data_IF_780368325554
#
_entry.id   IF_780368325554
#
_cell.length_a   1.000
_cell.length_b   1.000
_cell.length_c   1.000
_cell.angle_alpha   90.00
_cell.angle_beta   90.00
_cell.angle_gamma   90.00
#
_symmetry.space_group_name_H-M   'P 1'
#
loop_
_entity.id
_entity.type
_entity.pdbx_description
1 polymer ?
#
# COMPACT_ATOMS: atom_id res chain seq x y z
N UNK A 1 -3.12 -24.38 0.50
CA UNK A 1 -3.42 -23.65 1.53
C UNK A 1 -4.78 -23.32 1.47
N UNK A 2 -5.45 -23.32 2.77
CA UNK A 2 -6.80 -23.29 3.15
C UNK A 2 -7.18 -22.01 2.42
N UNK A 3 -6.69 -20.94 2.17
CA UNK A 3 -6.96 -19.71 1.24
C UNK A 3 -6.25 -19.94 -0.67
N UNK A 4 -5.81 -20.23 -0.84
CA UNK A 4 -5.84 -20.77 -2.02
C UNK A 4 -6.85 -21.55 -2.63
N UNK A 5 -7.87 -22.27 -1.66
CA UNK A 5 -9.22 -22.80 -2.33
C UNK A 5 -10.26 -21.51 -1.74
N UNK A 6 -10.26 -20.91 -1.62
CA UNK A 6 -10.76 -19.99 -1.46
C UNK A 6 -11.12 -18.61 -2.38
N UNK A 7 -9.97 -18.31 -2.90
CA UNK A 7 -9.51 -18.08 -4.63
C UNK A 7 -8.60 -18.10 -5.32
N UNK A 8 -8.70 -18.70 -6.06
CA UNK A 8 -7.76 -18.93 -7.58
C UNK A 8 -7.31 -17.76 -8.03
N UNK A 9 -6.08 -17.13 -8.79
CA UNK A 9 -5.83 -15.87 -9.37
C UNK A 9 -6.55 -15.44 -10.10
N UNK A 10 -7.17 -17.12 -11.20
CA UNK A 10 -7.64 -16.36 -12.25
C UNK A 10 -9.29 -15.81 -12.01
N UNK A 11 -9.78 -16.14 -10.76
CA UNK A 11 -11.15 -15.59 -10.00
C UNK A 11 -10.88 -14.57 -9.70
N UNK A 12 -9.61 -14.27 -8.82
CA UNK A 12 -9.32 -13.04 -8.35
C UNK A 12 -9.37 -12.04 -9.39
N UNK A 13 -8.31 -12.29 -10.75
CA UNK A 13 -8.87 -11.21 -11.69
C UNK A 13 -9.73 -10.41 -12.49
N UNK A 14 -10.74 -11.83 -12.30
CA UNK A 14 -12.34 -11.07 -12.33
C UNK A 14 -12.81 -10.42 -11.86
N UNK A 15 -12.79 -10.95 -10.52
CA UNK A 15 -13.75 -10.19 -9.59
C UNK A 15 -12.60 -9.14 -8.11
N UNK A 16 -11.98 -8.51 -8.81
CA UNK A 16 -11.26 -7.54 -8.14
C UNK A 16 -11.94 -6.58 -7.09
N UNK A 17 -13.38 -6.45 -7.15
CA UNK A 17 -13.82 -5.87 -5.68
C UNK A 17 -13.96 -6.95 -4.31
N UNK A 18 -13.84 -8.36 -4.71
CA UNK A 18 -13.81 -8.93 -3.73
C UNK A 18 -12.51 -9.15 -2.62
N UNK A 19 -11.37 -8.38 -3.40
CA UNK A 19 -10.10 -8.55 -2.84
C UNK A 19 -9.90 -7.40 -1.57
N UNK A 20 -11.31 -6.09 -1.64
CA UNK A 20 -11.36 -4.88 -0.61
C UNK A 20 -11.73 -6.05 0.22
N UNK A 21 -12.65 -6.83 0.56
CA UNK A 21 -13.55 -7.25 1.79
C UNK A 21 -12.15 -8.47 2.50
N UNK A 22 -11.85 -9.29 1.14
CA UNK A 22 -10.50 -9.85 1.30
C UNK A 22 -8.76 -8.86 2.37
N UNK A 23 -9.00 -7.91 1.85
CA UNK A 23 -7.91 -6.90 2.62
C UNK A 23 -8.87 -6.80 4.02
N UNK A 24 -9.95 -6.22 4.08
CA UNK A 24 -10.13 -5.66 5.49
C UNK A 24 -10.44 -6.87 6.53
N UNK A 25 -10.91 -8.45 6.27
CA UNK A 25 -10.50 -9.38 7.01
C UNK A 25 -9.13 -9.92 7.69
N UNK A 26 -8.21 -9.81 6.36
CA UNK A 26 -7.08 -10.20 6.63
C UNK A 26 -6.26 -9.14 8.06
N UNK A 27 -6.51 -7.39 7.44
CA UNK A 27 -6.34 -6.66 8.57
C UNK A 27 -6.74 -7.04 10.09
N UNK A 28 -7.89 -7.34 9.96
CA UNK A 28 -8.27 -7.64 11.42
C UNK A 28 -8.22 -9.18 11.78
N UNK A 29 -8.39 -10.29 11.31
CA UNK A 29 -7.37 -11.27 11.60
C UNK A 29 -6.13 -10.91 11.98
N UNK A 30 -5.51 -10.35 11.33
CA UNK A 30 -4.07 -10.17 11.76
C UNK A 30 -3.73 -9.16 12.69
N UNK A 31 -4.83 -8.32 13.17
CA UNK A 31 -4.60 -7.85 14.76
C UNK A 31 -5.19 -8.61 15.90
N UNK A 32 -6.11 -9.20 15.66
CA UNK A 32 -6.75 -10.03 16.51
C UNK A 32 -5.68 -11.00 16.68
N UNK A 33 -5.00 -11.51 15.82
CA UNK A 33 -3.76 -12.48 16.27
C UNK A 33 -2.54 -12.15 16.61
N UNK A 34 -2.54 -10.78 15.59
CA UNK A 34 -1.31 -10.16 16.81
C UNK A 34 -1.40 -9.55 18.33
N UNK A 35 -2.72 -9.13 18.56
CA UNK A 35 -3.04 -9.00 19.84
C UNK A 35 -3.25 -10.24 20.96
N UNK A 36 -3.44 -11.95 20.58
CA UNK A 36 -3.75 -12.44 21.31
C UNK A 36 -2.15 -12.89 21.41
N UNK A 37 -1.13 -13.54 20.59
CA UNK A 37 -0.21 -14.06 20.57
C UNK A 37 1.08 -13.61 20.94
N UNK A 38 1.05 -11.94 20.13
CA UNK A 38 2.52 -11.31 20.32
C UNK A 38 1.90 -9.73 20.96
N UNK A 39 1.49 -9.97 22.36
CA UNK A 39 0.66 -8.67 22.75
C UNK A 39 1.73 -7.21 22.87
N UNK A 40 3.18 -7.46 22.94
CA UNK A 40 4.12 -6.54 23.26
C UNK A 40 4.89 -6.39 21.77
N UNK A 41 4.92 -7.20 21.09
CA UNK A 41 5.60 -6.82 19.57
C UNK A 41 4.36 -6.70 18.40
N UNK A 42 3.09 -6.15 18.66
CA UNK A 42 1.77 -6.44 17.96
C UNK A 42 1.74 -5.69 16.59
N UNK A 43 2.60 -4.17 17.09
CA UNK A 43 3.48 -2.83 15.51
C UNK A 43 3.67 -3.94 14.47
N UNK A 44 4.68 -5.05 14.56
CA UNK A 44 5.32 -5.37 13.43
C UNK A 44 4.58 -6.18 12.95
N UNK A 45 4.23 -7.36 14.51
CA UNK A 45 3.70 -8.80 13.88
C UNK A 45 2.59 -8.68 12.98
N UNK A 46 1.86 -7.50 13.24
CA UNK A 46 0.82 -7.20 13.07
C UNK A 46 0.43 -7.22 10.93
N UNK A 47 1.68 -6.40 10.86
CA UNK A 47 2.17 -6.65 9.28
C UNK A 47 2.56 -7.86 8.66
N UNK A 48 3.40 -8.23 9.47
CA UNK A 48 4.07 -10.09 8.96
C UNK A 48 2.82 -10.47 8.58
N UNK A 49 2.33 -10.92 9.58
CA UNK A 49 0.77 -11.51 9.67
C UNK A 49 -0.12 -11.40 8.23
N UNK A 50 -0.24 -10.18 7.92
CA UNK A 50 -0.58 -9.80 6.79
C UNK A 50 0.06 -10.13 5.59
N UNK A 51 0.92 -10.13 5.17
CA UNK A 51 2.27 -10.46 4.24
C UNK A 51 1.89 -11.83 4.54
N UNK A 52 1.72 -12.55 5.54
CA UNK A 52 1.85 -14.20 5.29
C UNK A 52 0.41 -14.48 4.83
N UNK A 53 -0.93 -14.03 5.13
CA UNK A 53 -2.16 -14.15 4.61
C UNK A 53 -2.01 -13.90 3.09
N UNK A 54 -1.67 -12.64 2.81
CA UNK A 54 -1.24 -12.22 1.28
C UNK A 54 -0.22 -13.03 0.29
N UNK A 55 0.59 -13.20 0.95
CA UNK A 55 1.24 -14.05 -0.09
C UNK A 55 1.01 -15.29 -0.99
N UNK A 56 -0.08 -16.14 -0.79
CA UNK A 56 -0.25 -17.79 -1.83
C UNK A 56 -1.04 -16.65 -2.75
N UNK A 57 -2.21 -15.82 -2.36
CA UNK A 57 -3.15 -14.79 -3.31
C UNK A 57 -1.69 -14.05 -4.23
N UNK A 58 -0.58 -13.04 -3.86
CA UNK A 58 -0.16 -12.24 -4.86
C UNK A 58 0.89 -13.07 -5.18
N UNK A 59 1.62 -13.92 -4.48
CA UNK A 59 2.95 -14.52 -5.25
C UNK A 59 2.38 -15.71 -6.31
N UNK A 60 1.24 -16.00 -6.25
CA UNK A 60 0.77 -17.16 -7.54
C UNK A 60 0.02 -15.64 -8.59
N UNK A 61 -0.43 -14.86 -8.23
CA UNK A 61 -0.68 -13.70 -9.59
C UNK A 61 0.31 -13.02 -9.67
N UNK A 62 1.59 -12.81 -8.94
CA UNK A 62 2.96 -12.17 -9.74
C UNK A 62 3.92 -13.47 -10.73
N UNK A 63 3.39 -14.96 -10.01
CA UNK A 63 4.24 -15.39 -11.09
C UNK A 63 3.30 -16.21 -12.20
N UNK A 64 2.30 -16.20 -12.02
CA UNK A 64 1.40 -15.79 -13.19
C UNK A 64 2.00 -14.86 -14.53
N UNK A 65 2.23 -13.71 -13.86
CA UNK A 65 2.10 -12.48 -14.71
C UNK A 65 3.27 -12.62 -15.33
N UNK A 66 4.70 -13.10 -14.53
CA UNK A 66 5.95 -13.55 -14.47
C UNK A 66 5.63 -14.27 -15.81
N UNK A 67 4.92 -15.39 -15.97
CA UNK A 67 5.01 -16.46 -16.87
C UNK A 67 4.75 -15.69 -18.31
N UNK A 68 3.30 -15.28 -17.96
CA UNK A 68 2.84 -14.57 -19.23
C UNK A 68 3.77 -13.43 -20.31
N UNK A 69 4.77 -12.45 -19.13
CA UNK A 69 5.61 -11.94 -19.64
C UNK A 69 6.32 -12.28 -20.76
N UNK A 70 6.60 -13.88 -20.53
CA UNK A 70 8.07 -14.37 -21.19
C UNK A 70 7.50 -15.30 -22.56
N UNK A 71 5.55 -15.14 -22.98
CA UNK A 71 5.02 -15.60 -24.00
C UNK A 71 4.74 -14.85 -25.00
N UNK A 72 3.90 -13.44 -24.33
CA UNK A 72 3.79 -12.97 -25.21
C UNK A 72 4.99 -12.05 -26.12
N UNK A 73 4.75 -11.43 -27.64
CA UNK A 73 5.45 -10.65 -28.10
C UNK A 73 4.63 -9.15 -28.71
N UNK A 74 3.59 -8.76 -28.00
CA UNK A 74 2.67 -7.78 -27.53
C UNK A 74 2.92 -6.50 -26.82
N UNK A 75 3.40 -5.88 -26.70
CA UNK A 75 4.21 -5.04 -25.66
C UNK A 75 2.75 -3.76 -25.22
N UNK A 76 1.80 -3.92 -26.11
CA UNK A 76 0.26 -2.88 -25.80
C UNK A 76 -0.41 -4.33 -25.09
N UNK A 77 -0.15 -5.09 -25.10
CA UNK A 77 -1.25 -6.66 -24.64
C UNK A 77 -1.08 -6.37 -23.13
N UNK A 78 0.43 -6.48 -22.64
CA UNK A 78 1.62 -6.69 -21.81
C UNK A 78 1.07 -5.23 -20.39
N UNK A 79 1.02 -4.50 -21.68
CA UNK A 79 0.88 -3.52 -20.42
C UNK A 79 -0.72 -3.34 -19.75
N UNK A 80 -1.82 -4.14 -21.16
CA UNK A 80 -3.09 -4.28 -19.91
C UNK A 80 -3.27 -5.45 -19.26
N UNK A 81 -2.19 -6.31 -19.81
CA UNK A 81 -2.31 -6.84 -18.52
C UNK A 81 -1.72 -6.61 -16.93
N UNK A 82 -0.61 -6.22 -16.78
CA UNK A 82 -0.61 -5.82 -15.46
C UNK A 82 -1.26 -4.43 -15.32
N UNK A 83 -2.16 -3.82 -15.81
CA UNK A 83 -2.81 -2.82 -15.34
C UNK A 83 -4.11 -3.43 -14.67
N UNK A 84 -4.35 -4.44 -15.24
CA UNK A 84 -5.24 -5.63 -13.85
C UNK A 84 -4.81 -6.08 -13.26
N UNK A 85 -3.31 -6.68 -12.64
CA UNK A 85 -2.97 -7.10 -11.89
C UNK A 85 -2.86 -5.31 -10.95
N UNK A 86 -1.99 -4.70 -11.01
CA UNK A 86 -2.07 -3.20 -10.46
C UNK A 86 -3.44 -3.24 -9.74
N UNK A 87 -4.44 -2.88 -10.30
CA UNK A 87 -5.98 -2.80 -9.99
C UNK A 87 -6.24 -3.91 -9.11
N UNK A 88 -5.60 -5.09 -9.13
CA UNK A 88 -6.31 -6.11 -8.85
C UNK A 88 -5.65 -5.98 -6.94
N UNK A 89 -4.19 -5.60 -7.21
CA UNK A 89 -3.63 -5.38 -5.98
C UNK A 89 -4.07 -4.17 -5.19
N UNK A 90 -4.27 -3.11 -5.78
CA UNK A 90 -4.97 -1.47 -4.81
C UNK A 90 -6.10 -2.34 -4.55
N UNK A 91 -7.42 -2.96 -4.97
CA UNK A 91 -8.30 -3.24 -3.79
C UNK A 91 -8.18 -3.81 -2.84
N UNK A 92 -7.28 -5.18 -3.10
CA UNK A 92 -6.71 -5.58 -1.54
C UNK A 92 -5.90 -4.53 -0.32
N UNK A 93 -5.47 -3.60 -1.12
CA UNK A 93 -4.90 -2.84 -0.28
C UNK A 93 -5.50 -1.75 0.16
N UNK A 94 -6.51 -1.09 -0.63
CA UNK A 94 -7.73 -0.73 0.26
C UNK A 94 -8.74 -1.60 0.72
N UNK A 95 -8.29 -2.50 1.01
CA UNK A 95 -9.12 -2.91 2.07
C UNK A 95 -8.62 -3.33 3.11
N UNK A 96 -7.06 -3.13 3.06
CA UNK A 96 -6.29 -3.70 4.43
C UNK A 96 -5.77 -1.93 5.24
N UNK A 97 -6.54 -1.13 4.25
CA UNK A 97 -6.54 0.22 5.08
C UNK A 97 -8.12 0.37 5.63
N UNK A 98 -8.72 0.13 5.18
CA UNK A 98 -10.08 0.45 5.26
C UNK A 98 -9.72 -0.50 6.83
N UNK A 99 -9.53 -1.98 7.00
CA UNK A 99 -9.93 -2.84 7.85
C UNK A 99 -8.70 -2.35 9.31
N UNK A 100 -7.47 -1.77 8.89
CA UNK A 100 -7.02 -1.33 10.04
C UNK A 100 -7.55 -0.06 10.71
N UNK A 101 -7.71 1.50 9.44
CA UNK A 101 -8.54 2.33 10.00
C UNK A 101 -9.79 2.14 10.61
N UNK A 102 -10.58 1.00 10.41
CA UNK A 102 -11.78 0.76 11.41
C UNK A 102 -11.39 0.14 12.71
N UNK A 103 -10.27 -0.29 12.71
CA UNK A 103 -9.77 -0.69 14.10
C UNK A 103 -9.10 0.29 14.84
N UNK A 104 -8.34 1.38 14.49
CA UNK A 104 -8.00 2.32 14.97
C UNK A 104 -8.57 3.22 15.93
N UNK A 105 -9.67 3.82 14.71
CA UNK A 105 -10.85 4.38 15.03
C UNK A 105 -11.76 4.18 16.55
N UNK A 106 -12.27 2.78 16.50
CA UNK A 106 -12.88 2.43 17.20
C UNK A 106 -12.13 1.87 18.58
N UNK A 107 -10.95 1.36 18.22
CA UNK A 107 -10.11 0.90 19.89
C UNK A 107 -9.83 1.57 20.98
N UNK A 108 -9.25 1.46 21.82
CA UNK A 108 -8.68 2.12 22.81
C UNK A 108 -7.77 2.39 22.43
N UNK A 109 -7.25 4.37 23.12
CA UNK A 109 -5.56 4.31 23.15
C UNK A 109 -4.52 3.17 23.71
N UNK A 110 -4.64 2.52 24.47
CA UNK A 110 -3.96 1.33 25.13
C UNK A 110 -3.97 0.52 23.80
N UNK A 111 -5.01 0.01 23.16
CA UNK A 111 -4.58 -0.59 22.17
C UNK A 111 -3.95 -0.16 20.80
N UNK A 112 -4.10 1.34 20.34
CA UNK A 112 -3.47 1.34 19.44
C UNK A 112 -2.37 2.02 19.18
N UNK A 113 -1.83 2.17 21.12
CA UNK A 113 -0.48 2.14 21.19
C UNK A 113 0.55 0.39 21.15
N UNK A 114 -0.15 -0.06 21.26
CA UNK A 114 -0.12 -1.38 21.39
C UNK A 114 0.59 -2.20 19.65
N UNK A 115 -0.89 -1.82 18.95
CA UNK A 115 -1.25 -2.18 17.60
C UNK A 115 -0.15 -1.23 16.32
N UNK A 116 0.06 0.21 16.62
CA UNK A 116 0.68 0.82 15.82
C UNK A 116 1.77 2.19 16.12
N UNK A 117 1.94 1.70 17.23
CA UNK A 117 3.28 2.38 17.93
C UNK A 117 4.47 2.47 16.76
N UNK A 118 4.83 2.11 16.37
CA UNK A 118 6.02 2.48 15.09
C UNK A 118 4.91 2.80 13.57
N UNK A 119 4.18 2.50 13.44
CA UNK A 119 3.20 3.50 12.85
C UNK A 119 3.18 5.06 12.84
N UNK A 120 3.38 5.18 14.25
CA UNK A 120 2.64 6.59 14.82
C UNK A 120 4.47 6.89 14.84
N UNK A 121 5.06 6.15 15.64
CA UNK A 121 6.92 7.23 15.11
C UNK A 121 7.31 7.11 13.65
N UNK A 122 6.77 6.67 13.01
CA UNK A 122 7.24 6.63 11.47
C UNK A 122 6.02 7.95 10.76
N UNK A 123 4.98 7.70 11.35
CA UNK A 123 4.23 9.37 10.68
C UNK A 123 4.64 10.76 11.54
N UNK A 124 5.08 10.87 12.66
CA UNK A 124 5.99 11.66 13.38
C UNK A 124 6.99 11.64 12.78
N UNK A 125 8.05 11.05 12.65
CA UNK A 125 9.69 11.17 11.56
C UNK A 125 9.37 11.84 10.57
N UNK A 126 7.69 11.45 9.34
CA UNK A 126 7.57 11.64 7.99
C UNK A 126 7.57 13.58 8.38
N UNK A 127 6.32 13.49 9.38
CA UNK A 127 6.31 14.90 9.77
C UNK A 127 6.87 16.14 10.39
N UNK A 128 7.78 15.61 11.24
CA UNK A 128 9.12 16.44 11.86
C UNK A 128 10.61 17.15 11.23
N UNK A 129 9.97 18.05 10.17
CA UNK A 129 10.91 19.17 9.61
C UNK A 129 10.01 20.13 9.32
N UNK A 130 8.93 20.35 9.58
CA UNK A 130 8.02 21.21 9.30
C UNK A 130 7.41 22.16 10.61
N UNK A 131 7.85 21.88 11.70
CA UNK A 131 7.61 23.12 12.91
C UNK A 131 8.22 24.03 12.68
N UNK A 132 7.42 25.44 11.97
CA UNK A 132 7.61 26.56 11.51
C UNK A 132 8.58 27.21 10.15
N UNK A 133 7.60 27.69 9.83
CA UNK A 133 7.64 28.10 8.33
C UNK A 133 8.62 27.51 7.15
N UNK A 134 8.37 26.26 7.03
CA UNK A 134 8.98 25.65 6.07
C UNK A 134 8.36 26.10 4.34
N UNK A 135 8.76 26.39 3.57
CA UNK A 135 8.82 26.65 2.37
C UNK A 135 8.23 25.64 1.45
N UNK A 136 6.85 25.84 0.68
CA UNK A 136 6.07 24.68 0.23
C UNK A 136 7.22 23.70 -0.91
N UNK A 137 8.41 24.53 -1.26
CA UNK A 137 9.31 23.35 -1.57
C UNK A 137 9.77 22.61 -1.02
N UNK A 138 10.05 22.70 0.25
CA UNK A 138 10.84 21.75 1.07
C UNK A 138 9.96 20.87 1.60
N UNK A 139 8.61 21.02 2.05
CA UNK A 139 7.38 19.83 2.02
C UNK A 139 7.38 19.15 1.04
N UNK A 140 7.55 19.34 -0.72
CA UNK A 140 7.29 18.35 -1.79
C UNK A 140 8.35 17.75 -2.01
N UNK A 141 9.48 18.37 -1.51
CA UNK A 141 11.14 17.52 -1.47
C UNK A 141 10.97 16.19 -0.18
N UNK A 142 10.20 16.50 0.91
CA UNK A 142 10.55 15.59 1.90
C UNK A 142 9.45 14.59 1.83
N UNK A 143 8.20 14.89 1.24
CA UNK A 143 7.27 13.91 0.73
C UNK A 143 8.16 13.32 -0.36
N UNK A 144 8.64 13.46 -2.12
CA UNK A 144 8.55 13.04 -2.65
C UNK A 144 10.12 11.87 -2.29
N UNK A 145 11.03 12.54 -1.65
CA UNK A 145 11.91 11.87 -1.31
C UNK A 145 11.45 10.64 0.12
N UNK A 146 10.40 10.97 0.50
CA UNK A 146 10.20 9.58 1.12
C UNK A 146 9.13 8.28 0.49
N UNK A 147 8.42 8.76 -0.35
CA UNK A 147 7.65 8.08 -1.59
C UNK A 147 8.74 7.81 -2.47
N UNK A 148 9.91 8.19 -3.17
CA UNK A 148 10.96 7.45 -3.49
C UNK A 148 11.65 6.62 -2.81
N UNK A 149 12.42 6.47 -1.37
CA UNK A 149 12.48 5.64 -1.13
C UNK A 149 11.90 4.21 -0.83
N UNK A 150 10.21 4.18 -0.39
CA UNK A 150 9.60 3.42 -0.16
C UNK A 150 9.41 2.84 -1.71
N UNK A 151 9.67 3.44 -2.78
CA UNK A 151 9.53 2.80 -4.43
C UNK A 151 10.53 2.21 -4.36
N UNK A 152 11.82 2.20 -4.09
CA UNK A 152 13.10 1.70 -4.61
C UNK A 152 12.94 0.74 -3.00
N UNK A 153 12.53 0.32 -2.46
CA UNK A 153 11.92 -0.50 -1.00
C UNK A 153 11.69 -1.70 -1.99
N UNK A 154 10.13 -1.08 -2.41
CA UNK A 154 9.55 -2.14 -3.30
C UNK A 154 10.37 -2.84 -4.28
N UNK A 155 10.83 -2.19 -5.18
CA UNK A 155 11.67 -2.26 -6.11
C UNK A 155 12.93 -3.96 -6.09
N UNK A 156 14.00 -3.37 -4.58
CA UNK A 156 15.03 -3.56 -4.45
C UNK A 156 14.60 -5.41 -3.82
N UNK A 157 13.33 -5.02 -2.57
CA UNK A 157 12.38 -6.35 -2.44
C UNK A 157 11.64 -7.75 -3.65
N UNK A 158 11.28 -6.82 -4.20
CA UNK A 158 11.07 -7.61 -5.25
C UNK A 158 12.02 -8.37 -6.02
N UNK A 159 12.63 -7.41 -6.48
CA UNK A 159 13.82 -8.41 -6.85
C UNK A 159 14.94 -9.69 -6.22
N UNK A 160 14.89 -9.37 -5.03
CA UNK A 160 15.35 -10.27 -4.18
C UNK A 160 14.70 -11.06 -3.65
N UNK A 161 13.75 -11.09 -3.38
CA UNK A 161 12.50 -11.98 -3.02
C UNK A 161 11.36 -11.94 -3.94
N UNK A 162 11.12 -11.68 -4.93
CA UNK A 162 9.53 -12.08 -5.71
C UNK A 162 9.08 -11.03 -5.42
N UNK A 163 7.96 -11.73 -4.88
CA UNK A 163 6.91 -11.22 -3.96
C UNK A 163 6.99 -9.97 -2.97
N UNK A 164 8.32 -9.66 -2.02
CA UNK A 164 8.99 -8.93 -1.51
C UNK A 164 8.58 -7.90 -1.05
N UNK A 165 7.75 -6.83 -2.45
CA UNK A 165 7.14 -5.34 -2.27
C UNK A 165 6.21 -5.76 -1.23
N UNK A 166 5.11 -6.79 -0.74
CA UNK A 166 4.30 -6.94 -0.13
C UNK A 166 4.65 -5.97 1.32
N UNK A 167 5.36 -6.33 1.60
CA UNK A 167 5.87 -6.28 3.10
C UNK A 167 5.94 -5.02 3.41
N UNK A 168 6.26 -4.28 2.38
CA UNK A 168 6.69 -2.55 2.26
C UNK A 168 5.60 -2.05 1.88
N UNK A 169 4.50 -2.92 1.04
CA UNK A 169 3.25 -2.51 1.17
C UNK A 169 2.03 -2.76 1.87
N UNK A 170 2.22 -3.70 2.45
CA UNK A 170 1.74 -3.76 3.95
C UNK A 170 1.73 -2.97 4.77
N UNK A 171 3.40 -2.59 5.07
CA UNK A 171 3.78 -1.35 6.21
C UNK A 171 2.86 -0.01 5.69
N UNK A 172 3.38 -0.08 4.64
CA UNK A 172 2.62 1.52 3.65
C UNK A 172 1.33 1.77 4.35
N UNK A 173 0.38 0.66 4.17
CA UNK A 173 -1.05 0.44 4.32
C UNK A 173 -1.07 1.10 5.75
N UNK A 174 -0.66 0.36 6.77
CA UNK A 174 -0.98 0.37 7.90
C UNK A 174 -0.49 1.22 8.86
N UNK A 175 0.58 2.38 7.81
CA UNK A 175 1.14 3.88 8.38
C UNK A 175 -0.20 4.89 7.70
N UNK A 176 -0.75 4.58 6.37
CA UNK A 176 -1.83 5.43 6.09
C UNK A 176 -3.14 5.35 6.92
N UNK A 177 -3.13 3.92 7.70
CA UNK A 177 -4.62 3.74 8.06
C UNK A 177 -4.25 4.21 9.60
N UNK A 178 -3.01 4.15 9.96
CA UNK A 178 -2.94 5.04 11.68
C UNK A 178 -2.76 6.52 11.40
N UNK A 179 -2.56 6.83 9.88
CA UNK A 179 -2.65 8.37 9.72
C UNK A 179 -4.25 8.99 9.17
N UNK A 180 -4.83 8.30 8.51
CA UNK A 180 -6.47 8.07 8.26
C UNK A 180 -7.19 8.41 9.91
N UNK A 181 -6.79 7.04 11.09
CA UNK A 181 -7.64 7.29 11.99
C UNK A 181 -7.24 8.03 13.20
N UNK A 182 -5.59 9.03 13.03
CA UNK A 182 -5.45 10.16 13.69
C UNK A 182 -6.41 10.94 13.48
N UNK A 183 -6.60 11.54 11.87
CA UNK A 183 -7.51 12.38 11.65
C UNK A 183 -8.42 12.54 12.04
N UNK A 184 -8.96 11.08 11.36
CA UNK A 184 -11.02 10.52 12.45
C UNK A 184 -10.87 10.98 13.55
N UNK A 185 -10.01 10.77 14.64
CA UNK A 185 -10.03 10.84 16.04
C UNK A 185 -9.87 12.51 16.46
N UNK A 186 -8.76 13.08 15.91
CA UNK A 186 -8.85 14.01 16.08
C UNK A 186 -9.97 15.28 15.90
N UNK A 187 -10.49 14.93 14.80
CA UNK A 187 -11.79 15.62 14.30
C UNK A 187 -13.07 15.43 15.15
N UNK A 188 -13.30 14.04 15.78
CA UNK A 188 -13.96 13.35 16.82
C UNK A 188 -14.13 14.21 17.93
N UNK A 189 -13.12 14.49 18.48
CA UNK A 189 -12.34 15.23 19.55
C UNK A 189 -13.01 16.69 19.33
N UNK A 190 -12.72 17.33 18.61
CA UNK A 190 -12.68 18.70 17.73
C UNK A 190 -14.29 19.00 17.94
N UNK A 191 -15.26 18.39 16.94
CA UNK A 191 -16.40 18.25 17.45
C UNK A 191 -17.63 18.15 18.16
N UNK A 192 -16.92 16.85 19.13
CA UNK A 192 -17.54 16.59 20.43
C UNK A 192 -16.72 18.11 21.32
N UNK A 193 -16.32 18.63 21.39
CA UNK A 193 -15.98 20.15 21.74
C UNK A 193 -16.51 20.89 21.70
N UNK A 194 -16.91 21.46 20.47
CA UNK A 194 -18.10 22.46 19.95
C UNK A 194 -19.44 21.74 20.18
N UNK A 195 -19.86 20.73 19.74
CA UNK A 195 -21.51 20.81 19.74
C UNK A 195 -22.28 19.70 20.32
N UNK A 196 -21.33 18.90 21.24
CA UNK A 196 -21.95 17.61 22.10
C UNK A 196 -22.39 16.84 21.56
N UNK A 197 -21.79 15.46 22.03
CA UNK A 197 -22.06 14.19 21.49
C UNK A 197 -22.42 14.19 19.72
N UNK A 198 -21.50 12.74 20.26
CA UNK A 198 -21.19 12.00 18.68
C UNK A 198 -22.41 11.34 18.30
N UNK A 199 -22.43 11.88 16.91
CA UNK A 199 -23.71 11.32 16.17
C UNK A 199 -22.72 10.32 15.05
N UNK A 200 -23.20 9.16 15.13
CA UNK A 200 -22.53 8.43 13.86
C UNK A 200 -22.64 8.85 12.44
N UNK A 201 -23.22 9.96 12.18
CA UNK A 201 -23.05 11.02 11.20
C UNK A 201 -21.62 11.44 10.83
N UNK A 202 -21.20 11.90 12.10
CA UNK A 202 -19.85 12.56 11.99
C UNK A 202 -18.87 11.64 12.28
N UNK A 203 -19.07 10.63 12.40
CA UNK A 203 -17.76 9.62 12.22
C UNK A 203 -17.81 9.09 11.12
N UNK A 204 -19.12 8.82 10.88
CA UNK A 204 -18.72 8.46 8.92
C UNK A 204 -18.18 9.08 8.15
N UNK A 205 -18.75 10.89 8.03
CA UNK A 205 -18.32 12.05 7.10
C UNK A 205 -17.02 11.91 7.56
N UNK A 206 -16.50 12.14 8.64
CA UNK A 206 -14.74 11.92 9.07
C UNK A 206 -13.83 10.69 8.76
N UNK A 207 -14.72 9.69 8.79
CA UNK A 207 -14.43 8.80 8.01
C UNK A 207 -13.38 8.57 6.73
N UNK A 208 -15.05 8.61 6.10
CA UNK A 208 -14.87 9.14 4.72
C UNK A 208 -14.16 10.11 3.88
N UNK A 209 -14.18 11.35 4.70
CA UNK A 209 -12.85 12.57 4.86
C UNK A 209 -11.37 11.75 4.68
N UNK A 210 -11.40 11.24 5.80
CA UNK A 210 -10.04 11.20 6.22
C UNK A 210 -9.47 9.82 4.94
N UNK A 211 -10.36 9.20 4.39
CA UNK A 211 -10.07 7.83 3.72
C UNK A 211 -9.47 8.86 2.34
N UNK A 212 -10.20 9.78 1.99
CA UNK A 212 -10.07 10.85 0.45
C UNK A 212 -9.30 11.82 0.86
N UNK A 213 -8.69 11.85 1.92
CA UNK A 213 -8.32 13.05 1.89
C UNK A 213 -6.71 12.22 1.71
N UNK A 214 -6.44 11.17 2.31
CA UNK A 214 -5.21 10.43 2.13
C UNK A 214 -5.24 9.63 0.41
N UNK A 215 -6.29 9.28 -0.04
CA UNK A 215 -6.23 8.30 -1.33
C UNK A 215 -6.17 9.65 -2.62
N UNK A 216 -6.12 10.64 -2.22
CA UNK A 216 -6.45 11.69 -3.59
C UNK A 216 -4.94 11.54 -4.14
N UNK A 217 -3.52 11.72 -3.36
CA UNK A 217 -2.38 11.33 -3.87
C UNK A 217 -1.69 9.76 -3.53
N UNK A 218 -2.26 9.24 -2.50
CA UNK A 218 -2.12 7.46 -2.36
C UNK A 218 -2.58 6.74 -3.51
N UNK A 219 -3.44 7.29 -4.34
CA UNK A 219 -3.91 6.23 -5.58
C UNK A 219 -2.80 6.34 -6.39
N UNK A 220 -1.90 7.26 -6.51
CA UNK A 220 -0.88 7.54 -7.51
C UNK A 220 0.24 6.35 -7.01
N UNK A 221 0.89 6.97 -5.52
CA UNK A 221 1.84 6.68 -5.25
C UNK A 221 2.02 4.66 -5.00
N UNK A 222 0.83 4.19 -4.47
CA UNK A 222 0.30 3.47 -4.52
C UNK A 222 0.50 2.29 -5.86
N UNK A 223 0.11 2.54 -6.90
CA UNK A 223 -0.25 2.07 -8.22
C UNK A 223 1.30 2.11 -8.63
N UNK A 224 2.05 3.17 -7.98
CA UNK A 224 3.60 3.07 -8.14
C UNK A 224 4.33 1.87 -8.04
N UNK A 225 3.88 1.81 -6.66
CA UNK A 225 4.98 0.81 -5.66
C UNK A 225 4.70 -0.80 -6.24
N UNK A 226 3.30 -0.80 -6.81
CA UNK A 226 2.62 -2.42 -7.39
C UNK A 226 3.80 -1.77 -8.92
N UNK A 227 3.54 -1.22 -9.40
CA UNK A 227 4.25 -1.12 -10.68
C UNK A 227 5.56 -1.14 -10.61
N UNK A 228 6.18 -1.06 -9.89
CA UNK A 228 7.51 -1.27 -9.66
C UNK A 228 8.14 -2.30 -8.45
N UNK A 229 7.47 -3.05 -7.98
CA UNK A 229 7.25 -4.35 -7.15
C UNK A 229 7.29 -5.45 -8.62
N UNK A 230 6.42 -4.93 -10.07
CA UNK A 230 6.28 -5.75 -10.32
C UNK A 230 7.00 -6.06 -11.52
N UNK A 231 8.03 -4.80 -11.98
CA UNK A 231 9.30 -4.20 -12.74
C UNK A 231 10.24 -5.40 -11.72
N UNK A 232 10.41 -5.34 -10.43
CA UNK A 232 11.14 -5.99 -9.69
C UNK A 232 11.18 -7.88 -9.92
N UNK A 233 10.00 -8.11 -9.59
CA UNK A 233 9.53 -9.24 -9.78
C UNK A 233 9.88 -9.89 -11.07
N UNK A 234 9.79 -9.54 -12.24
CA UNK A 234 9.58 -9.76 -13.53
C UNK A 234 11.82 -9.92 -14.27
N UNK A 235 12.37 -8.22 -13.18
CA UNK A 235 14.01 -8.80 -13.48
C UNK A 235 15.01 -9.99 -12.50
N UNK A 236 13.85 -10.05 -11.02
CA UNK A 236 14.01 -11.15 -10.42
C UNK A 236 14.71 -12.94 -10.87
N UNK A 237 13.49 -12.95 -11.80
CA UNK A 237 13.13 -14.13 -12.66
C UNK A 237 13.70 -14.26 -13.91
N UNK A 238 14.26 -13.28 -14.76
CA UNK A 238 15.12 -13.18 -15.67
C UNK A 238 16.72 -13.00 -15.15
N UNK A 239 16.65 -12.62 -13.42
CA UNK A 239 18.38 -13.23 -13.18
C UNK A 239 18.72 -14.44 -12.92
N UNK A 240 17.69 -15.33 -12.33
CA UNK A 240 17.83 -16.70 -11.64
C UNK A 240 17.56 -17.32 -13.12
N UNK A 241 16.80 -17.38 -14.49
CA UNK A 241 16.69 -18.28 -15.39
C UNK A 241 17.55 -17.92 -16.23
N UNK A 242 18.61 -19.02 -16.44
CA UNK A 242 19.68 -18.97 -17.61
C UNK A 242 19.04 -19.03 -18.68
N UNK A 243 17.93 -19.89 -19.30
CA UNK A 243 17.76 -19.50 -20.56
C UNK A 243 17.13 -18.46 -21.08
N UNK A 244 16.31 -17.69 -19.92
CA UNK A 244 15.53 -16.01 -20.02
C UNK A 244 16.78 -15.30 -20.54
N UNK A 245 17.82 -15.60 -19.85
CA UNK A 245 19.26 -14.97 -19.61
C UNK A 245 19.76 -14.58 -20.80
N UNK A 246 19.92 -15.70 -21.30
CA UNK A 246 20.73 -15.93 -22.80
C UNK A 246 20.09 -15.18 -23.97
N UNK A 247 18.97 -15.69 -24.62
CA UNK A 247 18.00 -15.18 -25.18
C UNK A 247 17.38 -13.79 -24.91
N UNK A 248 16.47 -13.27 -23.81
CA UNK A 248 15.74 -12.04 -24.02
C UNK A 248 16.13 -10.84 -23.02
N UNK A 249 17.38 -11.16 -22.21
CA UNK A 249 17.62 -9.93 -21.00
C UNK A 249 17.67 -8.87 -21.47
N UNK A 250 18.20 -8.61 -22.62
CA UNK A 250 17.62 -7.28 -22.76
C UNK A 250 16.59 -6.44 -23.59
N UNK A 251 16.09 -7.64 -23.41
CA UNK A 251 14.25 -6.93 -23.67
C UNK A 251 14.05 -6.71 -22.30
N UNK A 252 13.64 -7.64 -21.40
CA UNK A 252 13.40 -7.88 -19.50
C UNK A 252 13.61 -6.45 -19.49
N UNK A 253 15.16 -6.09 -19.67
CA UNK A 253 15.92 -4.66 -18.99
C UNK A 253 15.06 -3.30 -19.64
N UNK A 254 14.79 -2.96 -20.95
CA UNK A 254 13.99 -2.70 -21.47
C UNK A 254 12.62 -2.15 -21.10
N UNK A 255 12.08 -3.19 -20.95
CA UNK A 255 10.98 -3.14 -20.24
C UNK A 255 10.56 -3.01 -18.49
N UNK A 256 11.75 -3.61 -18.08
CA UNK A 256 11.69 -2.77 -16.50
C UNK A 256 11.87 -1.56 -15.77
N UNK A 257 13.23 -1.25 -16.97
CA UNK A 257 13.30 0.19 -17.40
C UNK A 257 12.12 1.50 -17.75
N UNK A 258 10.91 0.70 -18.72
CA UNK A 258 9.91 1.78 -18.86
C UNK A 258 9.04 1.46 -17.98
N UNK A 259 8.85 -0.13 -16.66
CA UNK A 259 7.71 0.33 -15.25
C UNK A 259 8.02 1.33 -14.79
N UNK A 260 9.28 1.38 -13.87
CA UNK A 260 10.44 2.07 -13.10
C UNK A 260 9.66 3.52 -13.65
N UNK A 261 9.96 3.87 -15.15
CA UNK A 261 10.24 5.48 -15.23
C UNK A 261 8.79 5.78 -15.31
N UNK A 262 7.57 4.56 -15.17
CA UNK A 262 6.38 5.04 -15.01
C UNK A 262 5.87 5.03 -14.02
N UNK A 263 6.54 4.34 -12.89
CA UNK A 263 6.34 4.53 -11.72
C UNK A 263 6.82 5.85 -10.96
N UNK A 264 7.97 6.48 -11.24
CA UNK A 264 8.39 7.38 -11.08
C UNK A 264 7.94 8.87 -11.50
N UNK A 265 7.26 8.42 -12.26
CA UNK A 265 6.09 9.52 -12.93
C UNK A 265 5.03 10.12 -12.42
N UNK A 266 4.54 8.60 -11.42
CA UNK A 266 3.35 8.30 -10.93
C UNK A 266 3.48 8.85 -9.51
N UNK A 267 5.05 8.72 -8.80
CA UNK A 267 5.40 9.39 -7.43
C UNK A 267 5.23 10.66 -7.59
N UNK A 268 5.64 11.51 -8.65
CA UNK A 268 6.18 12.71 -8.78
C UNK A 268 4.90 13.56 -8.55
N UNK A 269 3.36 12.91 -9.30
CA UNK A 269 2.54 13.38 -9.43
C UNK A 269 1.72 13.19 -8.39
N UNK A 270 1.84 11.99 -7.21
CA UNK A 270 1.22 11.88 -6.11
C UNK A 270 1.82 13.26 -5.36
N UNK A 271 3.18 13.34 -5.34
CA UNK A 271 3.80 14.36 -4.50
C UNK A 271 2.86 15.89 -4.97
N UNK A 272 3.30 15.95 -6.44
CA UNK A 272 2.59 17.42 -6.84
C UNK A 272 1.03 17.46 -6.38
N UNK A 273 -0.11 16.23 -6.34
CA UNK A 273 -1.15 16.39 -5.91
C UNK A 273 -1.47 16.19 -4.32
N UNK A 274 -0.48 15.98 -3.12
CA UNK A 274 -0.42 15.69 -2.27
C UNK A 274 0.22 17.54 -1.53
N UNK A 275 1.05 17.94 -1.95
CA UNK A 275 1.22 19.07 -1.68
C UNK A 275 0.38 20.52 -2.40
N UNK A 276 0.28 20.51 -3.16
CA UNK A 276 -0.40 21.60 -4.02
C UNK A 276 -2.21 21.44 -4.22
N UNK A 277 -3.01 20.29 -3.97
CA UNK A 277 -4.43 20.14 -4.49
C UNK A 277 -4.62 19.91 -3.22
N UNK A 278 -4.30 18.25 -1.84
CA UNK A 278 -4.99 18.00 -0.99
C UNK A 278 -4.82 18.96 -0.01
N UNK A 279 -4.19 20.01 0.31
CA UNK A 279 -4.86 21.38 1.16
C UNK A 279 -5.61 22.19 0.91
N UNK A 280 -5.69 22.38 -0.40
CA UNK A 280 -7.13 23.14 -0.72
C UNK A 280 -8.52 22.83 -0.29
N UNK A 281 -8.70 21.45 -0.29
CA UNK A 281 -9.85 20.77 0.28
C UNK A 281 -9.65 20.39 1.41
N UNK A 282 -8.64 20.01 2.00
CA UNK A 282 -8.18 19.69 3.71
C UNK A 282 -7.29 20.46 4.20
N UNK A 283 -7.93 21.36 4.67
CA UNK A 283 -7.36 22.44 5.78
C UNK A 283 -6.77 21.99 7.21
#
# INVERSE_FOLDING_TARGET
MVFEDLIGPTYAKRHPTKLFFFGVVFALLAIAFGLWIFPTESSMVVVFLVVIMTIPLTYVTLVQEEAEEFVSNKEVWLLREHGRVVRFFMYLFLGLIVGFSLFYVFSSNAMVQKVFSLQLSTIESINNPVSGGAFVSQAFFSILTNNLKVLFFCLLFAVFFGAGAIFILAWNASVISAAIGTYVRNGIAEYASLLGFNSVAIHFNLFVAGILRYMLHGVFEIAAYFIAGLAGGIMSVALINDSVRIMRLKRVIKDTTILIAIAIILIVFGALVEVFVTPVFFK
#
